data_IF_696987009185
#
_entry.id   IF_696987009185
#
_cell.length_a   1.000
_cell.length_b   1.000
_cell.length_c   1.000
_cell.angle_alpha   90.00
_cell.angle_beta   90.00
_cell.angle_gamma   90.00
#
_symmetry.space_group_name_H-M   'P 1'
#
loop_
_entity.id
_entity.type
_entity.pdbx_description
1 polymer ?
#
# COMPACT_ATOMS: atom_id res chain seq x y z
N UNK A 1 0.62 5.10 -18.75
CA UNK A 1 1.50 4.09 -17.69
C UNK A 1 2.79 5.37 -16.74
N UNK A 2 3.23 5.25 -16.31
CA UNK A 2 4.28 5.62 -14.97
C UNK A 2 5.55 4.62 -14.99
N UNK A 3 6.59 5.49 -15.36
CA UNK A 3 8.15 5.38 -14.85
C UNK A 3 8.46 6.00 -13.86
N UNK A 4 8.80 4.71 -13.04
CA UNK A 4 9.14 5.06 -11.76
C UNK A 4 11.07 4.65 -11.67
N UNK A 5 11.77 5.72 -11.65
CA UNK A 5 13.50 5.47 -12.03
C UNK A 5 13.97 5.40 -10.54
N UNK A 6 14.58 4.49 -10.21
CA UNK A 6 15.42 4.67 -8.59
C UNK A 6 16.76 5.35 -9.42
N UNK A 7 17.04 6.97 -9.51
CA UNK A 7 17.98 7.25 -9.56
C UNK A 7 19.27 8.13 -9.13
N UNK A 8 18.79 7.46 -7.71
CA UNK A 8 19.44 8.49 -6.15
C UNK A 8 20.40 6.98 -5.59
N UNK A 9 19.99 5.61 -5.62
CA UNK A 9 20.61 5.12 -5.22
C UNK A 9 21.48 3.26 -5.67
N UNK A 10 22.22 2.67 -5.52
CA UNK A 10 23.20 1.74 -6.08
C UNK A 10 22.31 0.78 -5.36
N UNK A 11 21.02 0.16 -4.69
CA UNK A 11 20.58 -0.86 -3.85
C UNK A 11 19.11 -0.76 -4.36
N UNK A 12 18.60 -1.69 -4.08
CA UNK A 12 16.66 -1.30 -4.55
C UNK A 12 16.08 -0.50 -2.89
N UNK A 13 15.13 0.15 -3.97
CA UNK A 13 14.35 0.93 -3.74
C UNK A 13 12.89 0.51 -2.52
N UNK A 14 12.23 0.56 -1.67
CA UNK A 14 12.76 0.57 -0.16
C UNK A 14 13.96 -0.24 -0.14
N UNK A 15 14.85 0.15 0.76
CA UNK A 15 15.94 -0.43 1.82
C UNK A 15 15.78 -0.44 3.41
N UNK A 16 16.69 -0.92 3.70
CA UNK A 16 16.87 -0.42 5.52
C UNK A 16 16.14 -1.48 6.04
N UNK A 17 16.56 -1.89 7.41
CA UNK A 17 16.08 -3.04 8.46
C UNK A 17 14.79 -2.93 8.80
N UNK A 18 13.52 -2.06 8.45
CA UNK A 18 12.73 -2.35 8.51
C UNK A 18 11.72 -1.91 7.40
N UNK A 19 11.75 -3.16 6.45
CA UNK A 19 10.87 -3.32 5.14
C UNK A 19 9.51 -2.81 5.14
N UNK A 20 8.80 -2.20 6.35
CA UNK A 20 8.01 -1.43 6.39
C UNK A 20 7.49 -0.28 5.39
N UNK A 21 8.84 -0.08 5.49
CA UNK A 21 8.22 1.76 4.30
C UNK A 21 7.64 1.46 3.45
N UNK A 22 6.67 2.24 3.45
CA UNK A 22 5.96 2.37 2.41
C UNK A 22 6.21 3.66 1.31
N UNK A 23 6.22 3.09 -0.22
CA UNK A 23 6.71 3.59 -1.20
C UNK A 23 5.17 3.04 -2.24
N UNK A 24 4.74 4.61 -2.62
CA UNK A 24 4.09 3.91 -3.73
C UNK A 24 3.34 5.05 -4.92
N UNK A 25 2.56 4.87 -5.92
CA UNK A 25 2.33 5.95 -6.52
C UNK A 25 0.70 6.05 -6.07
N UNK A 26 1.06 7.44 -5.74
CA UNK A 26 -0.71 7.99 -6.19
C UNK A 26 -0.70 8.21 -7.83
N UNK A 27 -2.42 7.75 -7.91
CA UNK A 27 -2.80 8.51 -9.34
C UNK A 27 -4.27 8.73 -9.47
N UNK A 28 -4.08 9.89 -9.46
CA UNK A 28 -5.80 10.33 -9.67
C UNK A 28 -6.09 10.77 -11.09
N UNK A 29 -7.40 10.27 -11.28
CA UNK A 29 -7.32 10.72 -12.67
C UNK A 29 -9.16 11.59 -12.57
N UNK A 30 -9.07 12.60 -13.27
CA UNK A 30 -10.42 13.19 -13.21
C UNK A 30 -10.94 14.04 -14.24
N UNK A 31 -12.04 13.97 -14.12
CA UNK A 31 -12.98 15.02 -15.71
C UNK A 31 -12.74 16.77 -15.60
N UNK A 32 -12.98 17.14 -16.80
CA UNK A 32 -13.24 18.13 -17.24
C UNK A 32 -13.59 18.99 -15.88
N UNK A 33 -14.41 18.76 -14.79
CA UNK A 33 -15.20 19.55 -13.68
C UNK A 33 -14.26 19.01 -12.53
N UNK A 34 -13.07 18.30 -12.68
CA UNK A 34 -12.13 17.98 -11.41
C UNK A 34 -12.54 16.47 -10.60
N UNK A 35 -13.68 16.87 -10.97
CA UNK A 35 -14.19 15.27 -10.40
C UNK A 35 -13.46 14.05 -10.77
N UNK A 36 -12.86 13.06 -9.79
CA UNK A 36 -12.05 11.76 -9.90
C UNK A 36 -13.39 11.11 -10.25
N UNK A 37 -12.62 10.43 -11.67
CA UNK A 37 -12.94 9.51 -12.33
C UNK A 37 -12.33 7.76 -11.99
N UNK A 38 -11.23 7.95 -11.35
CA UNK A 38 -10.18 6.66 -10.93
C UNK A 38 -9.09 7.54 -9.97
N UNK A 39 -9.38 6.46 -8.90
CA UNK A 39 -8.30 7.01 -7.73
C UNK A 39 -7.46 5.64 -7.70
N UNK A 40 -6.55 5.93 -7.61
CA UNK A 40 -4.99 4.88 -6.76
C UNK A 40 -3.89 5.32 -5.91
N UNK A 41 -3.74 4.90 -4.65
CA UNK A 41 -2.64 4.98 -4.07
C UNK A 41 -3.29 6.27 -2.80
N UNK A 42 -4.44 6.46 -2.72
CA UNK A 42 -4.97 7.40 -1.95
C UNK A 42 -5.79 6.79 -0.35
N UNK A 43 -5.78 8.31 0.37
CA UNK A 43 -6.35 7.96 1.93
C UNK A 43 -7.39 8.04 2.27
N UNK A 44 -8.00 7.81 3.26
CA UNK A 44 -9.29 7.99 3.99
C UNK A 44 -8.81 8.32 5.50
N UNK A 45 -9.56 9.45 5.32
CA UNK A 45 -9.51 9.94 6.71
C UNK A 45 -10.21 9.36 7.38
N UNK A 46 -10.01 8.50 8.80
CA UNK A 46 -11.14 7.84 9.52
C UNK A 46 -10.66 7.75 10.94
N UNK A 47 -11.57 7.84 11.94
CA UNK A 47 -11.44 7.50 13.43
C UNK A 47 -10.56 6.21 13.79
N UNK A 48 -9.49 6.87 14.84
CA UNK A 48 -8.91 5.14 15.19
C UNK A 48 -9.02 4.92 16.54
N UNK A 49 -10.08 4.70 17.27
CA UNK A 49 -10.59 4.52 18.74
C UNK A 49 -9.97 3.49 19.49
N UNK A 50 -8.87 3.03 18.91
CA UNK A 50 -7.49 2.14 19.61
C UNK A 50 -6.39 3.07 20.16
N UNK A 51 -6.62 3.65 19.24
CA UNK A 51 -5.26 4.77 20.15
C UNK A 51 -5.62 6.45 20.41
N UNK A 52 -7.18 6.28 20.52
CA UNK A 52 -7.66 7.60 21.49
C UNK A 52 -8.28 8.63 20.19
N UNK A 53 -8.52 8.60 19.34
CA UNK A 53 -8.85 9.42 18.37
C UNK A 53 -10.15 8.62 17.89
N UNK A 54 -11.21 9.42 18.19
CA UNK A 54 -12.48 9.22 17.93
C UNK A 54 -13.63 9.65 16.58
N UNK A 55 -12.93 11.03 16.56
CA UNK A 55 -13.58 11.29 15.40
C UNK A 55 -12.32 11.66 14.13
N UNK A 56 -12.71 11.31 13.07
CA UNK A 56 -11.30 11.51 11.93
C UNK A 56 -11.42 13.18 12.36
N UNK A 57 -9.82 13.65 11.79
CA UNK A 57 -9.29 14.95 12.58
C UNK A 57 -8.58 15.66 11.28
N UNK A 58 -8.47 15.47 10.14
CA UNK A 58 -8.02 15.59 8.62
C UNK A 58 -6.92 15.46 8.45
N UNK A 59 -5.76 14.84 9.76
CA UNK A 59 -4.67 14.23 8.75
C UNK A 59 -4.70 13.13 8.20
N UNK A 60 -3.88 12.78 7.54
CA UNK A 60 -3.64 11.63 6.29
C UNK A 60 -2.79 11.02 6.42
N UNK A 61 -1.71 11.64 7.69
CA UNK A 61 -0.21 10.68 7.76
C UNK A 61 -0.52 9.30 8.25
N UNK A 62 -1.20 9.16 9.34
CA UNK A 62 -1.76 7.85 10.32
C UNK A 62 -2.89 7.03 9.46
N UNK A 63 -2.96 7.74 7.80
CA UNK A 63 -4.35 6.80 8.01
C UNK A 63 -3.54 5.57 6.63
N UNK A 64 -4.02 4.27 7.00
CA UNK A 64 -4.31 3.00 5.90
C UNK A 64 -4.23 3.61 4.34
N UNK A 65 -3.02 2.74 3.79
CA UNK A 65 -3.38 2.75 2.21
C UNK A 65 -4.80 1.93 2.14
N UNK A 66 -6.01 2.03 1.05
CA UNK A 66 -6.94 1.24 0.78
C UNK A 66 -6.31 -0.28 0.33
N UNK A 67 -5.36 -0.39 0.33
CA UNK A 67 -5.06 -2.22 -0.37
C UNK A 67 -4.77 -3.46 0.83
N UNK A 68 -5.46 -2.97 1.99
CA UNK A 68 -5.71 -3.71 3.19
C UNK A 68 -6.38 -3.22 3.88
N UNK A 69 -7.89 -3.71 4.23
CA UNK A 69 -8.42 -3.26 5.31
C UNK A 69 -8.66 -4.41 6.38
N UNK A 70 -9.54 -3.79 7.22
CA UNK A 70 -9.72 -5.10 8.67
C UNK A 70 -11.18 -5.97 7.51
N UNK A 71 -11.84 -7.30 8.43
CA UNK A 71 -12.85 -7.56 7.65
C UNK A 71 -14.17 -7.09 7.79
N UNK A 72 -13.78 -5.53 8.77
CA UNK A 72 -15.44 -4.74 8.75
C UNK A 72 -15.16 -3.61 7.88
N UNK A 73 -14.19 -3.67 6.97
CA UNK A 73 -13.79 -2.37 6.06
C UNK A 73 -13.28 -1.21 6.85
N UNK A 74 -12.58 -1.58 8.52
CA UNK A 74 -11.96 -0.32 8.85
C UNK A 74 -10.27 -0.65 8.89
N UNK A 75 -9.28 -0.10 9.63
CA UNK A 75 -7.78 0.02 9.37
C UNK A 75 -7.15 -1.80 9.75
N UNK A 76 -8.01 -2.41 9.78
CA UNK A 76 -7.42 -4.03 10.72
C UNK A 76 -6.82 -3.62 11.85
N UNK A 77 -6.72 -5.37 12.25
CA UNK A 77 -5.91 -5.06 13.60
C UNK A 77 -4.48 -5.52 13.63
N UNK A 78 -3.82 -5.34 14.49
CA UNK A 78 -2.50 -5.79 14.04
C UNK A 78 -2.30 -6.43 15.33
N UNK A 79 -2.18 -7.75 16.05
CA UNK A 79 -2.48 -7.83 17.60
C UNK A 79 -1.17 -8.14 17.89
N UNK A 80 -0.45 -7.31 19.33
CA UNK A 80 0.92 -6.58 19.46
C UNK A 80 1.40 -7.71 20.42
N UNK A 81 1.00 -8.80 20.42
CA UNK A 81 1.67 -10.06 20.69
C UNK A 81 2.41 -10.62 19.32
N UNK A 82 1.17 -11.27 18.93
CA UNK A 82 1.76 -12.55 17.61
C UNK A 82 1.97 -11.55 16.44
N UNK A 83 1.45 -10.36 16.08
CA UNK A 83 1.86 -9.37 14.87
C UNK A 83 1.55 -9.75 14.20
N UNK A 84 0.64 -10.82 13.91
CA UNK A 84 -0.44 -11.16 12.59
C UNK A 84 -1.61 -9.85 13.20
N UNK A 85 -2.19 -9.61 11.64
CA UNK A 85 -2.67 -8.74 11.08
C UNK A 85 -3.96 -9.24 10.37
N UNK A 86 -5.15 -8.97 11.43
CA UNK A 86 -6.45 -9.45 10.90
C UNK A 86 -6.65 -8.50 9.47
N UNK A 87 -6.43 -8.78 8.39
CA UNK A 87 -6.45 -7.58 6.82
C UNK A 87 -7.62 -8.62 5.86
N UNK A 88 -7.81 -7.90 5.04
CA UNK A 88 -8.56 -8.66 3.62
C UNK A 88 -7.77 -7.43 2.84
N UNK A 89 -7.86 -8.04 1.64
CA UNK A 89 -8.14 -7.13 0.00
C UNK A 89 -8.71 -6.01 0.63
N UNK A 90 -8.45 -4.82 0.26
CA UNK A 90 -9.52 -3.42 0.01
C UNK A 90 -9.66 -3.04 -1.25
N UNK A 91 -10.56 -2.40 -1.43
CA UNK A 91 -10.88 -1.60 -2.59
C UNK A 91 -9.57 -0.88 -3.87
N UNK A 92 -8.75 -1.27 -3.18
CA UNK A 92 -7.10 -0.27 -3.93
C UNK A 92 -6.19 -1.59 -3.75
N UNK A 93 -6.48 -2.45 -3.79
CA UNK A 93 -5.66 -3.92 -3.34
C UNK A 93 -4.29 -3.94 -4.82
N UNK A 94 -3.35 -4.46 -4.75
CA UNK A 94 -2.66 -4.87 -5.75
C UNK A 94 -2.47 -5.71 -6.59
N UNK A 95 -2.94 -5.92 -7.36
CA UNK A 95 -3.40 -6.92 -8.12
C UNK A 95 -2.73 -7.21 -9.40
N UNK A 96 -1.35 -6.43 -9.61
CA UNK A 96 -0.70 -7.25 -10.28
C UNK A 96 0.57 -7.63 -10.67
N UNK A 97 0.53 -8.77 -9.47
CA UNK A 97 1.26 -10.03 -9.63
C UNK A 97 0.19 -10.99 -9.84
N UNK A 98 -1.71 -11.10 -9.94
CA UNK A 98 -2.36 -12.13 -10.17
C UNK A 98 -1.95 -12.49 -12.13
N UNK A 99 -2.51 -13.65 -12.02
CA UNK A 99 -2.08 -14.41 -13.70
C UNK A 99 -3.72 -14.64 -14.08
N UNK A 100 -4.65 -13.74 -15.19
CA UNK A 100 -3.74 -12.37 -15.80
C UNK A 100 -4.21 -11.80 -14.89
N UNK A 101 -2.54 -10.35 -15.11
CA UNK A 101 -2.33 -9.33 -14.58
C UNK A 101 -3.43 -8.61 -14.60
N UNK A 102 -4.25 -7.91 -13.63
CA UNK A 102 -4.41 -6.66 -13.62
C UNK A 102 -3.95 -5.19 -13.23
N UNK A 103 -4.33 -4.31 -13.91
CA UNK A 103 -3.74 -3.03 -13.82
C UNK A 103 -4.33 -2.21 -13.24
N UNK A 104 -5.53 -2.44 -12.17
CA UNK A 104 -6.17 -1.17 -11.54
C UNK A 104 -5.70 -1.64 -10.21
N UNK A 105 -5.48 -0.56 -9.14
CA UNK A 105 -5.34 -0.30 -7.80
C UNK A 105 -4.11 -0.15 -7.34
N UNK A 106 -3.60 -0.26 -6.52
CA UNK A 106 -2.19 0.37 -5.89
C UNK A 106 -1.25 0.08 -6.40
N UNK A 107 -0.17 0.64 -6.92
CA UNK A 107 1.07 0.28 -7.09
C UNK A 107 1.67 0.60 -5.77
N UNK A 108 2.39 -0.41 -5.09
CA UNK A 108 3.43 -0.37 -4.13
C UNK A 108 4.37 -0.50 -4.64
N UNK A 109 5.79 0.06 -3.92
CA UNK A 109 7.04 -0.75 -4.26
C UNK A 109 7.28 -0.97 -2.45
N UNK A 110 8.04 -1.87 -2.18
CA UNK A 110 8.14 -2.61 -1.09
C UNK A 110 8.57 -4.38 -1.44
N UNK A 111 9.34 -4.87 0.03
CA UNK A 111 9.34 -6.17 -0.32
C UNK A 111 8.62 -6.79 0.80
N UNK A 112 8.29 -7.38 0.06
CA UNK A 112 6.41 -8.28 0.56
C UNK A 112 7.04 -9.85 1.90
N UNK A 113 6.58 -9.68 2.93
CA UNK A 113 7.41 -10.96 3.59
C UNK A 113 5.86 -11.85 3.36
N UNK A 114 6.40 -13.00 3.15
CA UNK A 114 6.41 -14.28 2.66
C UNK A 114 6.12 -15.46 3.38
N UNK A 115 4.92 -15.76 3.92
CA UNK A 115 5.05 -17.28 4.74
C UNK A 115 4.41 -18.40 4.11
N UNK A 116 5.14 -19.34 3.87
CA UNK A 116 4.29 -20.55 3.29
C UNK A 116 4.10 -21.49 4.92
N UNK A 117 2.67 -21.26 5.05
CA UNK A 117 2.04 -21.96 6.04
C UNK A 117 2.36 -24.10 5.97
N UNK A 118 2.18 -24.58 7.15
CA UNK A 118 2.52 -25.73 7.23
C UNK A 118 1.07 -26.31 7.65
N UNK A 119 0.99 -27.63 7.27
CA UNK A 119 -0.37 -28.69 7.16
C UNK A 119 0.31 -28.94 8.75
N UNK A 120 -0.90 -29.96 9.79
CA UNK A 120 -1.09 -30.30 10.72
C UNK A 120 -0.12 -31.19 11.39
N UNK A 121 0.82 -31.60 9.71
CA UNK A 121 2.18 -32.62 10.23
C UNK A 121 3.73 -31.70 9.96
N UNK A 122 3.39 -30.67 9.53
CA UNK A 122 4.55 -29.74 9.68
C UNK A 122 5.17 -29.53 7.95
N UNK A 123 4.41 -30.27 7.37
CA UNK A 123 4.84 -30.34 6.19
C UNK A 123 4.55 -28.86 5.23
N UNK A 124 5.03 -28.63 4.74
CA UNK A 124 4.99 -26.80 3.38
C UNK A 124 3.59 -27.44 2.89
N UNK A 125 2.62 -26.41 3.39
CA UNK A 125 1.40 -26.70 2.34
C UNK A 125 1.40 -25.95 0.68
N UNK A 126 0.94 -26.92 -0.16
CA UNK A 126 0.77 -26.41 -1.68
C UNK A 126 -0.60 -26.67 -1.91
N UNK A 127 -0.94 -26.01 -3.48
CA UNK A 127 -2.06 -25.36 -4.08
C UNK A 127 -2.28 -26.91 -4.91
N UNK A 128 -3.63 -26.98 -5.32
CA UNK A 128 -3.76 -27.72 -6.48
C UNK A 128 -3.22 -28.41 -7.74
N UNK A 129 -2.67 -27.14 -8.10
CA UNK A 129 -1.34 -27.07 -8.90
C UNK A 129 0.17 -28.04 -8.27
N UNK A 130 -0.03 -28.51 -7.29
CA UNK A 130 1.10 -27.94 -6.67
C UNK A 130 2.29 -26.63 -5.84
N UNK A 131 2.16 -25.95 -6.43
CA UNK A 131 3.10 -24.90 -5.70
C UNK A 131 2.45 -24.48 -4.07
N UNK A 132 3.88 -23.81 -3.81
CA UNK A 132 3.39 -23.88 -1.85
C UNK A 132 2.30 -22.71 -2.15
N UNK A 133 1.62 -22.92 -0.94
CA UNK A 133 0.92 -21.36 -0.73
C UNK A 133 1.59 -20.46 -0.05
N UNK A 134 1.69 -19.57 -0.65
CA UNK A 134 2.17 -18.56 0.14
C UNK A 134 0.96 -17.08 0.67
N UNK A 135 1.41 -16.67 2.21
CA UNK A 135 0.54 -15.84 2.82
C UNK A 135 1.40 -14.53 2.70
N UNK A 136 1.16 -13.27 2.78
CA UNK A 136 1.56 -11.98 2.89
C UNK A 136 1.53 -11.77 4.84
N UNK A 137 2.18 -11.72 5.03
CA UNK A 137 2.67 -11.44 6.80
C UNK A 137 3.07 -10.24 6.77
N UNK A 138 2.82 -9.55 7.69
CA UNK A 138 3.12 -8.09 8.31
C UNK A 138 4.52 -7.96 8.71
N UNK A 139 4.91 -9.18 9.41
CA UNK A 139 6.42 -8.53 9.96
C UNK A 139 7.17 -10.16 9.07
N UNK A 140 8.99 -9.91 9.54
CA UNK A 140 10.11 -10.71 9.34
C UNK A 140 9.99 -11.46 9.92
N UNK A 141 9.26 -11.81 11.47
CA UNK A 141 9.44 -11.94 11.60
C UNK A 141 8.23 -13.93 11.79
N UNK A 142 7.47 -13.31 11.22
CA UNK A 142 6.34 -14.37 10.68
C UNK A 142 6.64 -14.86 9.36
N UNK A 143 7.68 -14.52 8.71
CA UNK A 143 7.69 -15.01 6.87
C UNK A 143 9.23 -16.04 7.27
N UNK A 144 8.83 -16.75 5.98
CA UNK A 144 9.60 -17.36 5.84
C UNK A 144 11.16 -16.92 5.08
N UNK A 145 10.37 -16.28 3.88
CA UNK A 145 11.31 -15.32 2.91
C UNK A 145 10.19 -14.13 2.58
N UNK A 146 11.35 -13.68 2.04
CA UNK A 146 11.07 -12.39 1.70
C UNK A 146 10.81 -11.98 0.03
N UNK A 147 9.59 -11.04 -0.89
CA UNK A 147 9.56 -10.94 -2.08
C UNK A 147 10.29 -9.53 -2.14
N UNK A 148 11.01 -10.00 -3.22
CA UNK A 148 11.61 -8.47 -3.32
C UNK A 148 11.26 -7.81 -4.65
N UNK A 149 10.33 -8.77 -5.41
CA UNK A 149 9.63 -8.54 -7.05
C UNK A 149 9.02 -7.27 -7.38
N UNK A 150 8.92 -6.72 -6.13
CA UNK A 150 8.09 -4.91 -6.23
C UNK A 150 8.81 -4.03 -5.58
N UNK A 151 9.93 -3.77 -5.53
CA UNK A 151 10.94 -3.23 -5.20
C UNK A 151 12.10 -2.64 -6.79
N UNK A 152 12.00 -1.10 -6.23
CA UNK A 152 12.16 -0.76 -7.85
C UNK A 152 13.82 -0.99 -7.76
N UNK A 153 15.02 -1.67 -8.54
CA UNK A 153 15.70 -2.09 -8.37
C UNK A 153 16.88 -1.04 -9.10
N UNK A 154 18.07 -1.31 -8.35
CA UNK A 154 19.17 -0.12 -8.28
C UNK A 154 19.53 0.26 -9.73
N UNK A 155 19.54 1.73 -9.74
CA UNK A 155 19.43 2.49 -11.27
C UNK A 155 19.07 1.66 -12.17
N UNK A 156 17.63 1.49 -12.13
CA UNK A 156 16.69 1.05 -13.24
C UNK A 156 15.47 2.07 -12.95
N UNK A 157 14.66 1.59 -14.09
CA UNK A 157 12.92 2.11 -14.24
C UNK A 157 12.14 0.65 -14.18
N UNK A 158 11.20 1.13 -13.42
CA UNK A 158 10.09 0.37 -13.10
C UNK A 158 9.26 0.95 -13.64
N UNK A 159 8.42 0.15 -14.69
CA UNK A 159 6.88 0.69 -15.66
C UNK A 159 5.56 0.17 -15.10
N UNK A 160 5.43 1.57 -14.86
CA UNK A 160 3.58 0.84 -13.96
C UNK A 160 2.35 1.05 -15.29
N UNK A 161 2.15 -0.17 -15.34
CA UNK A 161 1.34 0.41 -15.85
C UNK A 161 -0.48 0.58 -15.35
N UNK A 162 -1.40 1.20 -15.55
CA UNK A 162 -2.84 1.81 -15.23
C UNK A 162 -3.80 1.38 -16.35
N UNK A 163 -4.98 0.19 -16.02
CA UNK A 163 -5.66 0.03 -17.07
C UNK A 163 -6.82 0.58 -16.03
N UNK A 164 -7.24 2.24 -16.55
CA UNK A 164 -8.52 2.89 -16.50
C UNK A 164 -9.52 2.54 -17.40
N UNK A 165 -10.48 2.32 -16.45
CA UNK A 165 -11.74 2.29 -16.95
C UNK A 165 -12.12 3.73 -16.84
N UNK A 166 -12.98 4.42 -17.96
CA UNK A 166 -13.44 5.84 -17.77
C UNK A 166 -14.91 5.96 -17.88
N UNK A 167 -15.62 6.15 -17.06
CA UNK A 167 -17.37 5.73 -17.19
C UNK A 167 -17.91 6.70 -18.13
N UNK A 168 -18.73 6.12 -18.88
CA UNK A 168 -19.70 6.43 -20.06
C UNK A 168 -20.33 7.54 -19.42
N UNK A 169 -20.04 8.84 -20.92
CA UNK A 169 -20.66 10.10 -20.36
C UNK A 169 -19.47 11.34 -20.05
N UNK A 170 -18.14 11.03 -19.80
CA UNK A 170 -17.32 11.63 -19.31
C UNK A 170 -17.03 12.63 -20.77
N UNK A 171 -16.87 13.51 -20.56
CA UNK A 171 -16.39 14.10 -22.01
C UNK A 171 -15.25 15.25 -22.17
N UNK A 172 -14.30 15.40 -22.50
CA UNK A 172 -13.47 16.25 -22.76
C UNK A 172 -11.72 15.94 -21.72
N UNK A 173 -10.72 16.87 -21.50
CA UNK A 173 -9.63 16.37 -20.99
C UNK A 173 -9.57 15.47 -19.70
N UNK A 174 -9.45 14.32 -19.82
CA UNK A 174 -8.70 13.90 -18.32
C UNK A 174 -8.02 14.09 -18.00
N UNK A 175 -7.67 15.10 -16.81
CA UNK A 175 -6.61 15.52 -15.83
C UNK A 175 -6.04 14.39 -15.39
N UNK A 176 -4.78 14.06 -15.53
CA UNK A 176 -3.77 12.87 -14.83
C UNK A 176 -2.47 13.33 -13.60
N UNK A 177 -2.66 13.47 -12.56
CA UNK A 177 -2.00 13.60 -11.12
C UNK A 177 -1.30 12.55 -10.67
N UNK A 178 -0.11 12.13 -10.83
CA UNK A 178 0.94 11.37 -10.25
C UNK A 178 1.83 11.81 -9.62
N UNK A 179 1.63 10.99 -8.21
CA UNK A 179 2.96 11.59 -7.01
C UNK A 179 3.49 9.97 -6.76
N UNK A 180 4.49 9.98 -6.84
CA UNK A 180 5.39 9.19 -5.70
C UNK A 180 5.54 9.73 -4.28
N UNK A 181 4.64 8.97 -3.46
CA UNK A 181 4.77 8.74 -2.19
C UNK A 181 5.57 7.90 -0.79
N UNK A 182 5.98 8.44 0.24
CA UNK A 182 6.75 7.35 0.87
C UNK A 182 6.39 7.86 2.48
N UNK A 183 6.39 6.64 3.02
CA UNK A 183 6.32 6.74 4.67
C UNK A 183 7.20 5.99 5.35
N UNK A 184 7.63 6.67 6.80
CA UNK A 184 8.79 5.59 7.14
C UNK A 184 7.89 4.43 7.69
N UNK A 185 6.38 4.42 8.14
CA UNK A 185 6.40 3.30 8.99
C UNK A 185 4.58 3.09 8.40
N UNK A 186 4.33 1.50 8.60
CA UNK A 186 2.95 1.80 7.95
C UNK A 186 1.86 2.19 9.41
N UNK A 187 1.06 2.98 9.20
CA UNK A 187 0.42 3.38 10.62
C UNK A 187 -0.50 2.57 11.47
N UNK A 188 -1.06 1.26 10.56
CA UNK A 188 -1.38 -0.09 11.78
C UNK A 188 -0.23 -0.24 12.46
N UNK A 189 0.79 -0.51 12.26
CA UNK A 189 2.05 -0.91 13.07
C UNK A 189 2.13 0.38 14.11
N UNK A 190 2.28 1.47 14.33
CA UNK A 190 2.16 2.44 15.21
C UNK A 190 0.87 2.53 15.98
N UNK A 191 -0.22 2.29 15.67
CA UNK A 191 -1.28 1.97 15.82
C UNK A 191 -1.32 0.97 17.16
N UNK A 192 -1.15 -0.29 16.46
CA UNK A 192 -0.71 -2.01 17.19
C UNK A 192 0.33 -1.11 18.31
N UNK A 193 1.53 -0.69 18.24
CA UNK A 193 2.13 -0.18 18.90
C UNK A 193 1.96 0.51 20.49
N UNK A 194 1.09 1.60 19.80
CA UNK A 194 -0.01 2.60 20.58
C UNK A 194 -0.83 2.03 21.58
N UNK A 195 -1.48 0.73 21.12
CA UNK A 195 -2.50 0.08 21.86
C UNK A 195 -1.82 -1.12 22.86
N UNK A 196 -0.72 -1.56 22.45
CA UNK A 196 0.13 -2.64 22.94
C UNK A 196 1.21 -2.11 23.91
N UNK A 197 1.51 -0.78 23.93
CA UNK A 197 2.79 -0.11 24.97
C UNK A 197 1.96 1.51 24.41
N UNK A 198 1.48 2.20 25.30
CA UNK A 198 0.82 3.58 25.06
C UNK A 198 1.96 4.03 26.39
N UNK A 199 2.64 3.40 26.60
CA UNK A 199 4.17 4.25 27.24
C UNK A 199 4.61 4.52 26.37
N UNK A 200 4.95 3.93 25.27
CA UNK A 200 6.30 4.41 24.35
C UNK A 200 5.56 4.88 23.14
N UNK A 201 4.36 4.61 22.66
CA UNK A 201 3.76 5.05 21.41
C UNK A 201 2.53 5.82 21.78
N UNK A 202 2.51 6.56 21.15
CA UNK A 202 0.80 7.34 21.36
C UNK A 202 0.08 7.99 20.00
N UNK A 203 -1.09 8.29 20.39
CA UNK A 203 -1.28 9.01 18.75
C UNK A 203 -0.61 10.45 18.42
N UNK A 204 -0.09 11.05 19.43
CA UNK A 204 0.34 12.22 18.95
C UNK A 204 1.88 11.81 17.84
N UNK A 205 2.17 10.91 18.46
CA UNK A 205 3.53 9.99 18.29
C UNK A 205 2.85 9.16 16.30
N UNK A 206 1.63 8.70 16.77
CA UNK A 206 1.15 8.09 15.17
C UNK A 206 0.84 9.37 14.59
N UNK A 207 0.67 10.53 14.57
CA UNK A 207 0.43 11.50 13.66
C UNK A 207 1.51 12.38 13.53
N UNK A 208 2.63 11.78 13.37
CA UNK A 208 3.63 12.71 13.30
C UNK A 208 4.34 11.65 12.09
N UNK A 209 3.77 10.77 11.88
CA UNK A 209 4.25 9.53 10.43
C UNK A 209 4.48 10.15 8.90
N UNK A 210 5.06 11.07 9.21
CA UNK A 210 4.64 11.93 7.66
C UNK A 210 4.56 11.28 6.22
N UNK A 211 3.89 11.45 5.39
CA UNK A 211 4.04 11.33 4.45
C UNK A 211 4.64 12.45 3.11
N UNK A 212 6.01 12.01 2.62
CA UNK A 212 6.67 12.50 2.12
C UNK A 212 6.47 12.36 0.49
N UNK A 213 6.08 13.34 -0.12
CA UNK A 213 5.53 13.71 -1.84
C UNK A 213 7.21 13.92 -2.15
N UNK A 214 7.73 12.42 -2.65
CA UNK A 214 9.02 12.11 -3.08
C UNK A 214 9.82 12.79 -4.43
N UNK A 215 8.32 12.82 -5.71
CA UNK A 215 8.18 13.28 -6.88
C UNK A 215 6.49 13.75 -7.35
N UNK A 216 6.47 14.74 -7.52
CA UNK A 216 5.28 15.20 -8.79
C UNK A 216 5.93 15.27 -9.66
N UNK A 217 4.82 14.78 -10.72
CA UNK A 217 4.71 14.69 -12.06
C UNK A 217 3.81 16.06 -12.73
N UNK A 218 4.57 16.49 -13.80
CA UNK A 218 3.78 17.42 -14.24
C UNK A 218 1.97 16.98 -14.58
N UNK A 219 1.01 17.47 -14.04
CA UNK A 219 -0.19 17.09 -14.94
C UNK A 219 -0.36 17.01 -16.15
N UNK A 220 -0.82 15.86 -16.54
CA UNK A 220 -0.91 15.48 -18.49
C UNK A 220 -2.26 15.28 -18.46
N UNK A 221 -3.24 16.18 -19.53
CA UNK A 221 -4.28 16.54 -20.03
C UNK A 221 -4.39 15.78 -21.25
N UNK A 222 -5.28 14.53 -21.13
CA UNK A 222 -5.56 13.26 -21.87
C UNK A 222 -7.18 13.64 -22.63
N UNK A 223 -7.14 13.63 -24.10
CA UNK A 223 -8.12 14.15 -24.76
C UNK A 223 -9.19 12.63 -24.47
N UNK A 224 -10.48 12.84 -24.76
CA UNK A 224 -11.29 11.41 -25.21
C UNK A 224 -12.60 12.22 -25.80
N UNK A 225 -12.67 11.05 -26.53
CA UNK A 225 -14.25 11.34 -28.07
C UNK A 225 -15.18 10.69 -26.83
#
# INVERSE_FOLDING_TARGET
MVHVTNSGTGHNLPSGFSQERQIWVELIVSDNNGQPVYESGTLLDTAHPETGETEPDGNLDDEDLRNLVGPNGGSGVIDPLTLEADVIHGPDYNRRHEHPPVYQGLANFGNEFIRIPVDGNGEPMRDDQGHFIEEEVFMPFLSTHTDNSFSIPALKTVDVRYDVDVPTGIEGPLQINVRLRARAFPPRLLRALAAGRPDLVNEKMVDRNRIVDMVSAAPVNVQIQ
#
